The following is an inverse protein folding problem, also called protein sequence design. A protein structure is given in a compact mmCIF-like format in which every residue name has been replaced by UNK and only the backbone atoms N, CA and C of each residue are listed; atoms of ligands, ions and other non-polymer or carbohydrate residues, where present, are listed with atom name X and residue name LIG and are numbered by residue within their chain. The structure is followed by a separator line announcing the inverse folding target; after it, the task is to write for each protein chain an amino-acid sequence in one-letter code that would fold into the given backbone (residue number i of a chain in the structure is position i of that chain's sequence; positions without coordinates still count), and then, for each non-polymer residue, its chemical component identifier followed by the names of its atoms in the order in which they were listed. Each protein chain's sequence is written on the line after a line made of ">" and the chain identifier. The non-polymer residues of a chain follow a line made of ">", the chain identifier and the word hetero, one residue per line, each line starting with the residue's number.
data_IF_126990788640
#
_entry.id   IF_126990788640
#
_cell.length_a   1.000
_cell.length_b   1.000
_cell.length_c   1.000
_cell.angle_alpha   90.00
_cell.angle_beta   90.00
_cell.angle_gamma   90.00
#
_symmetry.space_group_name_H-M   'P 1'
#
loop_
_entity.id
_entity.type
_entity.pdbx_description
1 polymer ?
#
# COMPACT_ATOMS: atom_id res chain seq x y z
N UNK A 1 31.69 2.78 -1.85
CA UNK A 1 31.03 3.23 -1.79
C UNK A 1 29.60 2.56 -1.29
N UNK A 2 28.63 3.15 -0.42
CA UNK A 2 27.52 2.78 0.68
C UNK A 2 26.31 2.03 -0.76
N UNK A 3 26.05 1.29 -0.62
CA UNK A 3 24.70 0.59 -1.37
C UNK A 3 23.76 1.16 -0.49
N UNK A 4 22.58 1.88 -0.81
CA UNK A 4 21.33 2.05 -0.41
C UNK A 4 20.82 1.21 0.42
N UNK A 5 20.51 0.43 0.23
CA UNK A 5 20.11 -0.64 0.98
C UNK A 5 20.71 -1.63 1.97
N UNK A 6 21.85 -1.15 2.23
CA UNK A 6 22.77 -2.36 3.03
C UNK A 6 23.08 -1.59 4.75
N UNK A 7 22.32 -0.25 4.76
CA UNK A 7 22.15 0.52 6.25
C UNK A 7 20.97 0.51 6.72
N UNK A 8 19.85 -0.04 6.27
CA UNK A 8 18.53 -0.16 6.67
C UNK A 8 17.98 -1.27 6.43
N UNK A 9 17.80 -1.48 7.54
CA UNK A 9 16.29 -3.16 7.37
C UNK A 9 15.13 -2.98 7.54
N UNK A 10 14.92 -2.47 9.03
CA UNK A 10 13.41 -2.28 10.13
C UNK A 10 13.08 -1.09 9.58
N UNK A 11 11.58 -1.00 10.03
CA UNK A 11 10.80 0.16 10.05
C UNK A 11 11.20 1.14 11.05
N UNK A 12 12.18 0.70 12.16
CA UNK A 12 11.94 1.51 13.58
C UNK A 12 13.33 2.24 13.09
N UNK A 13 14.31 1.35 12.15
CA UNK A 13 15.62 3.01 12.00
C UNK A 13 15.45 3.60 10.93
N UNK A 14 13.95 3.28 10.12
CA UNK A 14 14.18 4.02 8.66
C UNK A 14 12.53 5.06 9.34
N UNK A 15 11.58 4.82 10.15
CA UNK A 15 10.85 5.66 10.29
C UNK A 15 10.74 5.81 11.99
N UNK A 16 11.03 5.49 12.68
CA UNK A 16 10.91 5.26 14.05
C UNK A 16 10.89 6.66 15.06
N UNK A 17 11.66 7.69 14.45
CA UNK A 17 11.30 8.66 14.96
C UNK A 17 10.72 9.95 14.38
N UNK A 18 9.41 9.70 14.04
CA UNK A 18 8.50 9.93 13.49
C UNK A 18 7.24 9.98 14.83
N UNK A 19 7.35 8.68 15.28
CA UNK A 19 6.28 8.36 16.48
C UNK A 19 6.68 9.29 17.42
N UNK A 20 7.78 9.90 17.70
CA UNK A 20 7.92 11.32 19.04
C UNK A 20 7.62 12.39 18.42
N UNK A 21 7.39 12.50 17.07
CA UNK A 21 6.79 14.24 16.59
C UNK A 21 5.37 14.39 17.00
N UNK A 22 5.65 15.70 17.08
CA UNK A 22 3.92 16.12 17.51
C UNK A 22 2.76 15.35 16.90
N UNK A 23 2.98 15.94 15.61
CA UNK A 23 1.76 15.47 14.88
C UNK A 23 1.41 13.63 14.27
N UNK A 24 2.83 13.58 14.65
CA UNK A 24 2.25 11.54 14.80
C UNK A 24 1.53 11.24 16.03
N UNK A 25 1.93 12.35 17.13
CA UNK A 25 1.39 11.81 18.86
C UNK A 25 -0.09 12.88 18.23
N UNK A 26 -0.24 13.73 17.72
CA UNK A 26 -1.43 14.73 17.71
C UNK A 26 -2.95 13.39 17.14
N UNK A 27 -2.02 12.66 15.83
CA UNK A 27 -2.45 11.98 15.18
C UNK A 27 -2.93 10.19 16.15
N UNK A 28 -2.47 9.98 17.11
CA UNK A 28 -2.42 8.81 17.92
C UNK A 28 -3.70 8.84 19.08
N UNK A 29 -3.38 10.16 19.28
CA UNK A 29 -4.54 10.89 20.53
C UNK A 29 -5.66 10.93 20.32
N UNK A 30 -5.76 11.66 18.86
CA UNK A 30 -7.13 11.75 18.82
C UNK A 30 -7.96 10.79 17.75
N UNK A 31 -7.23 9.60 17.03
CA UNK A 31 -8.03 8.45 16.91
C UNK A 31 -8.11 7.66 18.27
N UNK A 32 -7.53 8.01 19.40
CA UNK A 32 -7.57 7.04 20.63
C UNK A 32 -8.77 7.79 21.38
N UNK A 33 -8.83 8.96 21.25
CA UNK A 33 -10.04 9.43 21.87
C UNK A 33 -11.45 9.85 21.34
N UNK A 34 -11.60 9.53 19.84
CA UNK A 34 -12.12 9.20 19.17
C UNK A 34 -13.12 8.08 19.26
N UNK A 35 -12.31 6.37 19.68
CA UNK A 35 -12.58 5.34 20.20
C UNK A 35 -13.04 5.50 21.20
N UNK A 36 -12.48 6.19 22.17
CA UNK A 36 -12.56 6.17 23.49
C UNK A 36 -14.59 6.47 23.71
N UNK A 37 -14.66 7.87 22.84
CA UNK A 37 -16.53 8.40 22.60
C UNK A 37 -17.08 7.81 22.15
N UNK A 38 -16.80 6.25 21.78
CA UNK A 38 -17.56 5.18 21.22
C UNK A 38 -17.38 5.24 19.94
N UNK A 39 -17.21 6.08 18.97
CA UNK A 39 -17.36 6.34 17.22
C UNK A 39 -16.07 5.00 16.74
N UNK A 40 -17.07 4.48 16.24
CA UNK A 40 -16.23 3.36 15.02
C UNK A 40 -15.32 4.39 14.43
N UNK A 41 -14.02 3.41 14.00
CA UNK A 41 -12.90 3.83 13.07
C UNK A 41 -11.97 2.49 12.90
N UNK A 42 -11.95 2.74 11.34
CA UNK A 42 -11.42 1.28 10.58
C UNK A 42 -9.46 2.16 10.29
N UNK A 43 -8.94 0.68 10.31
CA UNK A 43 -9.37 -0.41 10.84
C UNK A 43 -9.20 -0.76 12.18
N UNK A 44 -9.66 -1.88 12.85
CA UNK A 44 -9.32 -2.33 14.35
C UNK A 44 -8.33 -1.67 14.72
N UNK A 45 -7.87 -1.26 16.09
CA UNK A 45 -6.47 -0.55 16.64
C UNK A 45 -5.37 -1.48 16.37
N UNK A 46 -5.30 -3.12 16.22
CA UNK A 46 -4.40 -3.60 16.28
C UNK A 46 -3.78 -3.65 14.82
N UNK A 47 -4.74 -3.84 13.74
CA UNK A 47 -4.54 -3.77 12.81
C UNK A 47 -4.46 -2.23 11.42
N UNK A 48 -3.76 -1.75 12.23
CA UNK A 48 -3.83 0.04 11.69
C UNK A 48 -2.51 0.51 11.11
N UNK A 49 -1.19 -0.71 11.61
CA UNK A 49 -0.05 -1.01 10.83
C UNK A 49 0.47 -2.22 10.76
N UNK A 50 -0.44 -2.89 10.39
CA UNK A 50 -0.41 -4.21 9.16
C UNK A 50 0.68 -4.50 8.34
N UNK A 51 0.16 -2.75 7.28
CA UNK A 51 1.13 -3.06 6.26
C UNK A 51 2.96 -3.07 6.90
N UNK A 52 3.35 -2.53 7.70
CA UNK A 52 4.27 -2.67 8.50
C UNK A 52 4.74 -3.91 9.01
N UNK A 53 3.70 -4.39 9.47
CA UNK A 53 4.46 -5.48 10.18
C UNK A 53 4.35 -6.82 9.19
N UNK A 54 3.53 -7.06 8.34
CA UNK A 54 3.92 -7.99 7.43
C UNK A 54 4.78 -7.52 6.12
N UNK A 55 5.57 -6.53 6.08
CA UNK A 55 6.32 -6.56 5.08
C UNK A 55 7.48 -5.40 6.04
N UNK A 56 9.04 -5.93 6.45
CA UNK A 56 9.68 -5.12 7.08
C UNK A 56 10.26 -4.20 5.82
N UNK A 57 10.94 -3.29 5.90
CA UNK A 57 11.57 -2.44 5.08
C UNK A 57 12.68 -2.92 4.30
N UNK A 58 13.13 -3.81 4.70
CA UNK A 58 14.49 -4.25 4.06
C UNK A 58 13.75 -5.53 3.06
N UNK A 59 12.79 -5.73 3.16
CA UNK A 59 11.59 -6.82 2.56
C UNK A 59 10.95 -5.99 1.14
N UNK A 60 11.03 -4.91 1.40
CA UNK A 60 10.19 -4.19 0.22
C UNK A 60 10.30 -4.18 -0.79
N UNK A 61 10.02 -5.15 -2.00
CA UNK A 61 10.13 -5.14 -2.98
C UNK A 61 9.40 -4.81 -3.85
N UNK A 62 7.64 -4.35 -3.89
CA UNK A 62 7.13 -3.74 -4.37
C UNK A 62 5.86 -2.49 -3.39
N UNK A 63 5.79 -1.29 -4.00
CA UNK A 63 4.63 -0.61 -3.45
C UNK A 63 3.34 -0.19 -4.38
N UNK A 64 2.47 -0.35 -3.36
CA UNK A 64 1.14 0.00 -3.91
C UNK A 64 0.47 0.53 -3.04
N UNK A 65 0.27 1.49 -3.45
CA UNK A 65 -0.27 3.11 -2.82
C UNK A 65 -2.12 3.08 -3.25
N UNK A 66 -2.45 3.25 -1.66
CA UNK A 66 -4.16 3.21 -1.89
C UNK A 66 -4.34 4.38 -1.01
N UNK A 67 -5.53 5.24 -0.95
CA UNK A 67 -6.12 6.19 -0.12
C UNK A 67 -6.07 6.33 1.55
N UNK A 68 -7.62 5.94 1.66
CA UNK A 68 -8.12 5.28 3.11
C UNK A 68 -8.25 4.29 2.74
N UNK A 69 -8.39 3.71 3.85
CA UNK A 69 -9.12 2.40 4.27
C UNK A 69 -10.78 2.16 3.67
N UNK A 70 -11.29 0.53 3.61
CA UNK A 70 -12.43 0.51 3.79
C UNK A 70 -13.21 1.11 5.23
N UNK A 71 -14.26 2.09 4.76
CA UNK A 71 -15.12 2.07 5.47
C UNK A 71 -16.40 1.02 5.87
N UNK A 72 -16.66 0.08 5.16
CA UNK A 72 -17.19 -0.67 6.10
C UNK A 72 -17.05 -1.64 6.55
N UNK A 73 -18.15 -2.67 7.99
CA UNK A 73 -18.17 -2.75 8.61
C UNK A 73 -17.03 -4.28 8.09
N UNK A 74 -16.08 -4.62 8.50
CA UNK A 74 -15.07 -5.64 8.57
C UNK A 74 -14.22 -5.89 7.52
N UNK A 75 -14.00 -4.95 6.45
CA UNK A 75 -13.46 -4.28 5.89
C UNK A 75 -12.22 -4.78 5.82
N UNK A 76 -11.66 -3.37 6.16
CA UNK A 76 -10.48 -2.81 6.60
C UNK A 76 -9.54 -3.68 7.71
N UNK A 77 -8.00 -4.56 6.78
CA UNK A 77 -7.46 -4.92 7.96
C UNK A 77 -5.92 -4.76 8.00
N UNK A 78 -5.96 -3.32 7.55
CA UNK A 78 -4.82 -2.26 7.70
C UNK A 78 -3.72 -2.81 5.97
N UNK A 79 -3.67 -3.38 5.11
CA UNK A 79 -3.51 -3.45 4.35
C UNK A 79 -4.31 -3.11 2.55
N UNK A 80 -3.59 -2.45 2.32
CA UNK A 80 -4.41 -0.95 0.95
C UNK A 80 -5.27 -2.87 0.04
N UNK A 81 -6.31 -2.18 -0.81
CA UNK A 81 -7.01 -2.73 -1.20
C UNK A 81 -7.59 -4.33 -0.41
N UNK A 82 -7.01 -4.93 0.17
CA UNK A 82 -7.37 -6.17 0.87
C UNK A 82 -8.40 -6.18 2.02
N UNK A 83 -9.49 -7.07 1.68
CA UNK A 83 -10.27 -7.62 2.61
C UNK A 83 -10.02 -8.33 3.52
N UNK A 84 -10.84 -8.70 4.76
CA UNK A 84 -10.70 -10.39 5.68
C UNK A 84 -11.23 -10.99 4.60
N UNK A 85 -10.92 -12.29 4.75
CA UNK A 85 -11.65 -13.62 4.56
C UNK A 85 -13.11 -13.47 4.82
N UNK A 86 -14.15 -14.25 3.95
CA UNK A 86 -15.05 -14.05 4.27
C UNK A 86 -16.14 -12.65 3.74
N UNK A 87 -15.05 -11.72 3.15
CA UNK A 87 -15.72 -10.35 2.90
C UNK A 87 -15.55 -10.53 1.34
N UNK A 88 -16.98 -9.81 1.06
CA UNK A 88 -16.97 -9.59 -0.98
C UNK A 88 -15.96 -8.63 -1.24
N UNK A 89 -15.65 -9.10 -2.00
CA UNK A 89 -14.07 -8.70 -3.03
C UNK A 89 -14.72 -7.18 -3.80
N UNK A 90 -14.24 -5.90 -2.90
CA UNK A 90 -14.14 -4.71 -3.47
C UNK A 90 -14.06 -4.68 -5.12
N UNK A 91 -15.01 -3.59 -5.78
CA UNK A 91 -15.02 -3.18 -7.33
C UNK A 91 -13.56 -2.89 -7.44
N UNK A 92 -12.94 -2.74 -6.81
CA UNK A 92 -11.26 -2.13 -7.54
C UNK A 92 -10.23 -3.28 -7.81
N UNK A 93 -10.79 -4.35 -6.12
CA UNK A 93 -9.69 -5.12 -6.17
C UNK A 93 -10.13 -6.30 -7.33
N UNK A 94 -11.45 -6.11 -7.78
CA UNK A 94 -12.23 -7.33 -8.81
C UNK A 94 -11.50 -6.58 -10.16
N UNK A 95 -11.65 -5.27 -10.17
CA UNK A 95 -10.50 -4.75 -11.48
C UNK A 95 -9.10 -5.64 -11.76
N UNK A 96 -8.16 -5.31 -10.51
CA UNK A 96 -7.15 -5.84 -10.08
C UNK A 96 -7.27 -7.14 -10.45
N UNK A 97 -7.61 -8.15 -10.03
CA UNK A 97 -8.02 -9.89 -10.54
C UNK A 97 -8.18 -9.83 -12.18
N UNK A 98 -9.05 -8.94 -12.66
CA UNK A 98 -9.35 -9.10 -14.12
C UNK A 98 -7.96 -8.50 -15.04
N UNK A 99 -7.30 -7.71 -14.21
CA UNK A 99 -5.85 -7.11 -14.80
C UNK A 99 -4.56 -8.24 -14.80
N UNK A 100 -4.90 -8.60 -13.30
CA UNK A 100 -3.77 -10.00 -13.00
C UNK A 100 -4.36 -11.36 -14.02
N UNK A 101 -5.73 -11.53 -14.28
CA UNK A 101 -5.99 -12.63 -15.32
C UNK A 101 -5.19 -12.62 -16.61
N UNK A 102 -5.50 -11.34 -17.15
CA UNK A 102 -4.76 -10.96 -18.62
C UNK A 102 -3.51 -10.88 -18.56
N UNK A 103 -2.81 -10.17 -16.96
CA UNK A 103 -1.39 -10.43 -17.30
C UNK A 103 -0.58 -11.32 -17.15
N UNK A 104 -0.95 -11.86 -16.23
CA UNK A 104 0.00 -13.18 -15.86
C UNK A 104 -0.71 -14.50 -15.94
N UNK A 105 -0.25 -15.27 -16.85
CA UNK A 105 -0.26 -16.94 -17.46
C UNK A 105 -0.40 -17.46 -16.67
N UNK A 106 -1.70 -17.94 -16.35
CA UNK A 106 -1.96 -18.85 -15.23
C UNK A 106 -2.79 -18.39 -14.05
N UNK A 107 -3.12 -17.16 -13.93
CA UNK A 107 -2.92 -16.81 -12.64
C UNK A 107 -5.06 -16.90 -12.62
N UNK A 108 -5.48 -17.51 -11.51
CA UNK A 108 -6.80 -17.69 -11.37
C UNK A 108 -7.35 -16.70 -10.20
N UNK A 109 -8.76 -16.21 -10.58
CA UNK A 109 -9.12 -15.14 -10.01
C UNK A 109 -9.70 -15.90 -8.83
N UNK A 110 -9.41 -15.65 -7.48
CA UNK A 110 -10.16 -16.27 -6.10
C UNK A 110 -11.18 -15.20 -5.80
N UNK A 111 -11.80 -16.08 -5.36
CA UNK A 111 -13.50 -15.75 -4.38
C UNK A 111 -13.02 -14.77 -3.45
N UNK A 112 -11.82 -14.46 -2.37
CA UNK A 112 -11.29 -14.11 -1.72
C UNK A 112 -11.04 -12.96 -2.02
N UNK A 113 -10.84 -11.40 -0.88
CA UNK A 113 -10.01 -10.65 -1.47
C UNK A 113 -8.75 -10.54 -0.03
N UNK A 114 -7.84 -11.30 0.04
CA UNK A 114 -6.98 -11.55 1.37
C UNK A 114 -5.84 -11.39 0.69
N UNK A 115 -5.36 -10.31 0.88
CA UNK A 115 -3.71 -10.55 0.13
C UNK A 115 -2.86 -10.09 0.46
N UNK A 116 -2.69 -11.01 2.15
CA UNK A 116 -1.75 -10.86 3.13
C UNK A 116 -0.05 -12.06 2.40
N UNK A 117 -1.07 -12.98 1.70
CA UNK A 117 0.29 -13.64 0.74
C UNK A 117 1.28 -12.51 -0.06
N UNK A 118 0.67 -11.55 -0.81
CA UNK A 118 1.67 -10.77 -1.46
C UNK A 118 2.41 -9.91 -0.08
N UNK A 119 1.86 -9.50 0.34
CA UNK A 119 2.10 -8.50 1.82
C UNK A 119 3.80 -9.23 2.37
N UNK A 120 3.50 -10.45 2.39
CA UNK A 120 4.51 -11.58 3.17
C UNK A 120 5.85 -12.03 2.19
N UNK A 121 5.74 -11.65 0.90
CA UNK A 121 6.74 -11.26 -0.14
C UNK A 121 6.90 -10.06 -0.62
N UNK A 122 6.93 -9.24 -0.18
CA UNK A 122 7.50 -8.15 -0.08
C UNK A 122 6.74 -7.04 -0.80
N UNK A 123 5.75 -7.13 -0.80
CA UNK A 123 4.47 -6.39 -1.13
C UNK A 123 4.31 -5.19 0.05
N UNK A 124 4.64 -3.76 -0.25
CA UNK A 124 3.98 -2.91 0.44
C UNK A 124 2.82 -2.45 0.59
N UNK A 125 1.29 -3.02 0.91
CA UNK A 125 0.19 -2.00 0.31
C UNK A 125 -0.39 -1.02 1.70
N UNK A 126 0.09 -0.21 1.17
CA UNK A 126 0.14 0.98 2.11
C UNK A 126 -0.89 1.91 1.81
N UNK A 127 -1.51 1.86 2.20
CA UNK A 127 -3.14 3.39 2.44
C UNK A 127 -2.35 4.85 2.85
N UNK A 128 -1.98 5.44 2.18
CA UNK A 128 -2.21 7.30 2.43
C UNK A 128 -2.44 7.35 3.26
N UNK A 129 -3.82 7.30 4.34
CA UNK A 129 -4.60 7.65 4.96
C UNK A 129 -4.54 6.15 5.92
N UNK A 130 -4.40 6.01 7.54
CA UNK A 130 -4.29 4.97 8.25
C UNK A 130 -5.70 4.52 8.82
N UNK A 131 -6.47 5.44 8.70
CA UNK A 131 -7.79 5.24 9.74
C UNK A 131 -8.68 6.16 8.85
N UNK A 132 -10.13 5.68 9.20
CA UNK A 132 -11.13 6.22 8.52
C UNK A 132 -12.68 5.91 9.73
N UNK A 133 -13.51 6.83 9.70
CA UNK A 133 -14.75 6.68 10.29
C UNK A 133 -15.31 6.07 9.58
N UNK A 134 -16.28 4.52 10.35
CA UNK A 134 -17.19 4.04 10.01
C UNK A 134 -18.03 4.64 9.01
N UNK A 135 -18.52 4.66 8.02
CA UNK A 135 -19.31 4.58 6.77
C UNK A 135 -18.72 6.46 6.68
N UNK A 136 -17.76 7.09 6.55
CA UNK A 136 -17.34 8.23 6.37
C UNK A 136 -16.20 8.33 5.61
N UNK A 137 -16.15 8.36 4.27
CA UNK A 137 -15.19 8.19 3.27
C UNK A 137 -14.60 9.43 3.52
N UNK A 138 -12.94 9.41 3.74
CA UNK A 138 -11.77 10.54 3.69
C UNK A 138 -11.98 11.44 5.13
N UNK A 139 -12.66 10.93 6.08
CA UNK A 139 -13.07 11.36 7.39
C UNK A 139 -11.84 11.37 7.76
N UNK A 140 -10.58 10.92 7.96
CA UNK A 140 -9.42 11.14 8.65
C UNK A 140 -8.33 11.87 7.64
N UNK A 141 -9.12 12.42 6.44
CA UNK A 141 -7.52 12.53 5.28
C UNK A 141 -6.75 13.83 5.74
N UNK A 142 -7.36 14.71 6.23
CA UNK A 142 -6.78 16.26 7.01
C UNK A 142 -5.80 15.96 8.70
N UNK A 143 -5.67 14.72 9.09
CA UNK A 143 -5.52 14.27 10.44
C UNK A 143 -4.00 14.38 10.77
N UNK A 144 -3.05 13.91 9.87
CA UNK A 144 -2.16 14.27 9.50
C UNK A 144 -1.24 12.81 8.77
N UNK A 145 -2.26 11.93 8.77
CA UNK A 145 -1.62 10.47 8.29
C UNK A 145 -0.92 10.40 6.93
N UNK A 146 -0.54 11.63 6.05
CA UNK A 146 -0.43 11.40 4.50
C UNK A 146 1.17 12.40 4.79
N UNK A 147 1.35 12.98 6.42
CA UNK A 147 2.74 13.54 6.53
C UNK A 147 3.50 12.19 6.56
N UNK A 148 2.94 11.24 7.29
CA UNK A 148 4.02 9.85 8.06
C UNK A 148 4.13 9.12 7.04
N UNK A 149 2.93 9.15 5.71
CA UNK A 149 3.11 8.04 5.01
C UNK A 149 4.05 8.54 3.55
N UNK A 150 4.15 9.73 3.56
CA UNK A 150 5.20 10.63 2.90
C UNK A 150 6.62 10.07 3.42
N UNK A 151 7.08 10.37 4.52
CA UNK A 151 8.02 10.20 5.36
C UNK A 151 8.46 8.48 5.09
N UNK A 152 7.65 7.84 4.76
CA UNK A 152 7.39 6.64 4.91
C UNK A 152 8.43 6.05 3.04
N UNK A 153 7.44 6.85 2.13
CA UNK A 153 7.53 6.82 0.90
C UNK A 153 9.26 7.09 0.60
N UNK A 154 9.32 8.42 1.32
CA UNK A 154 10.55 9.26 1.17
C UNK A 154 11.98 8.39 1.62
N UNK A 155 11.67 7.59 2.41
CA UNK A 155 12.71 6.41 3.17
C UNK A 155 12.71 5.50 2.27
N UNK A 156 11.95 4.74 1.64
CA UNK A 156 12.07 3.27 0.89
C UNK A 156 12.94 4.05 -0.71
N UNK A 157 12.58 5.18 -0.99
CA UNK A 157 13.15 6.32 -2.16
C UNK A 157 14.61 6.46 -2.14
N UNK A 158 15.03 6.92 -0.60
CA UNK A 158 16.53 7.12 -0.31
C UNK A 158 17.15 6.50 0.04
N UNK A 159 16.83 5.25 0.58
CA UNK A 159 17.96 4.49 1.53
C UNK A 159 17.25 2.37 0.80
N UNK A 160 16.60 2.09 -0.18
CA UNK A 160 16.14 1.09 -0.51
C UNK A 160 16.92 1.42 -2.71
N UNK A 161 17.20 -0.06 -2.99
CA UNK A 161 16.82 0.13 -4.17
C UNK A 161 15.99 -0.72 -4.91
N UNK A 162 15.86 -0.41 -6.32
CA UNK A 162 15.18 -1.46 -7.43
C UNK A 162 14.13 -1.65 -6.55
N UNK A 163 13.21 -1.07 -6.01
CA UNK A 163 11.88 -1.05 -5.70
C UNK A 163 10.73 -0.79 -6.75
N UNK A 164 9.63 -1.38 -7.00
CA UNK A 164 8.66 -1.01 -8.04
C UNK A 164 7.49 -0.49 -7.08
N UNK A 165 7.52 0.69 -7.82
CA UNK A 165 5.71 1.61 -7.16
C UNK A 165 4.94 1.98 -7.97
N UNK A 166 4.24 1.34 -7.72
CA UNK A 166 2.36 1.56 -8.96
C UNK A 166 2.28 2.80 -8.15
N UNK A 167 1.87 3.59 -9.09
CA UNK A 167 1.31 4.61 -8.83
C UNK A 167 -0.35 4.35 -9.27
N UNK A 168 -1.29 4.53 -9.05
CA UNK A 168 -2.64 4.03 -9.25
C UNK A 168 -3.49 5.63 -9.42
N UNK A 169 -4.07 6.51 -10.15
CA UNK A 169 -4.90 7.41 -9.97
C UNK A 169 -4.36 8.86 -9.42
N UNK A 170 -4.12 10.02 -10.37
CA UNK A 170 -3.77 10.95 -9.61
C UNK A 170 -2.64 11.47 -8.45
N UNK A 171 -4.13 11.09 -7.20
CA UNK A 171 -3.29 11.31 -6.11
C UNK A 171 -2.14 10.20 -5.53
N UNK A 172 -2.03 9.04 -6.15
CA UNK A 172 -0.84 8.26 -5.78
C UNK A 172 0.37 8.56 -6.73
N UNK A 173 -0.10 9.17 -7.80
CA UNK A 173 1.03 9.46 -8.69
C UNK A 173 1.77 11.31 -8.13
N UNK A 174 0.42 12.29 -7.45
CA UNK A 174 1.28 13.56 -6.92
C UNK A 174 2.45 12.61 -5.98
N UNK A 175 1.72 12.07 -5.22
CA UNK A 175 2.33 11.48 -3.84
C UNK A 175 3.90 10.85 -4.55
N UNK A 176 4.07 9.85 -5.37
CA UNK A 176 5.05 9.29 -5.57
C UNK A 176 6.15 10.16 -6.79
N UNK A 177 5.53 11.26 -6.91
CA UNK A 177 6.47 12.42 -8.07
C UNK A 177 7.67 12.72 -7.84
N UNK A 178 8.26 12.45 -6.73
CA UNK A 178 9.79 12.58 -6.17
C UNK A 178 10.57 11.08 -6.43
N UNK A 179 9.79 10.32 -6.48
CA UNK A 179 11.00 9.04 -6.71
C UNK A 179 11.54 8.91 -7.75
N UNK A 180 12.78 8.56 -7.30
CA UNK A 180 14.18 8.36 -7.99
C UNK A 180 14.05 7.22 -8.69
N UNK A 181 13.32 7.78 -10.38
CA UNK A 181 13.25 6.64 -11.37
C UNK A 181 14.71 5.92 -12.03
N UNK A 182 16.17 6.56 -12.01
CA UNK A 182 17.35 6.33 -11.98
C UNK A 182 17.53 4.48 -10.62
N UNK A 183 16.78 4.93 -9.64
CA UNK A 183 17.15 3.91 -8.61
C UNK A 183 15.89 2.97 -8.37
N UNK A 184 14.74 3.22 -8.79
CA UNK A 184 13.73 2.11 -8.98
C UNK A 184 12.50 2.26 -9.98
N UNK A 185 12.06 1.52 -10.25
CA UNK A 185 10.31 1.34 -11.44
C UNK A 185 9.69 2.04 -10.60
N UNK A 186 9.00 3.31 -11.45
CA UNK A 186 7.76 3.81 -11.58
C UNK A 186 6.40 3.36 -12.57
N UNK A 187 5.39 2.47 -12.45
CA UNK A 187 4.73 2.38 -12.92
C UNK A 187 3.12 3.13 -12.38
N UNK A 188 2.46 3.91 -13.82
CA UNK A 188 1.74 4.78 -13.46
C UNK A 188 0.34 3.64 -14.11
N UNK A 189 -1.04 4.34 -14.15
CA UNK A 189 -1.93 4.32 -14.81
C UNK A 189 -2.87 4.80 -13.77
N UNK A 190 -4.39 4.71 -14.71
CA UNK A 190 -5.43 5.13 -14.00
C UNK A 190 -5.86 4.20 -13.18
N UNK A 191 -6.79 5.02 -11.90
CA UNK A 191 -7.19 3.93 -10.82
C UNK A 191 -8.13 2.88 -11.19
N UNK A 192 -7.88 1.63 -10.54
CA UNK A 192 -8.48 0.25 -11.18
C UNK A 192 -10.28 0.47 -10.46
N UNK A 193 -10.61 1.49 -10.29
CA UNK A 193 -12.09 2.13 -9.86
C UNK A 193 -12.47 1.72 -10.84
N UNK A 194 -14.09 0.99 -10.81
CA UNK A 194 -14.59 0.91 -12.37
C UNK A 194 -15.10 2.21 -12.94
N UNK A 195 -15.13 3.49 -12.07
CA UNK A 195 -14.73 4.98 -12.84
C UNK A 195 -13.55 5.13 -13.31
N UNK A 196 -12.80 4.58 -13.39
CA UNK A 196 -11.60 4.56 -14.42
C UNK A 196 -10.34 3.56 -14.98
N UNK A 197 -10.57 2.47 -14.62
CA UNK A 197 -10.34 1.24 -14.78
C UNK A 197 -10.02 1.23 -16.40
N UNK A 198 -11.16 1.08 -17.10
CA UNK A 198 -11.32 1.15 -18.27
C UNK A 198 -10.19 2.21 -19.56
N UNK A 199 -10.24 3.42 -19.02
CA UNK A 199 -9.29 4.35 -19.31
C UNK A 199 -7.59 4.44 -18.91
N UNK A 200 -7.23 2.97 -18.88
CA UNK A 200 -5.91 2.34 -19.24
C UNK A 200 -5.51 1.80 -17.90
N UNK A 201 -6.56 1.70 -16.87
CA UNK A 201 -5.43 0.69 -15.50
C UNK A 201 -5.82 -1.05 -16.49
N UNK A 202 -6.69 -1.57 -16.98
CA UNK A 202 -6.95 -2.18 -17.65
C UNK A 202 -5.44 -2.48 -19.41
N UNK A 203 -4.93 -3.28 -19.08
CA UNK A 203 -3.59 -3.50 -20.29
C UNK A 203 -2.62 -2.96 -19.87
N UNK A 204 -2.40 -2.54 -18.62
CA UNK A 204 -1.00 -1.66 -17.72
C UNK A 204 0.23 -2.75 -17.59
N UNK A 205 -0.20 -4.32 -17.34
CA UNK A 205 0.64 -4.96 -17.37
C UNK A 205 1.96 -4.45 -16.44
N UNK A 206 1.21 -4.14 -14.86
CA UNK A 206 2.73 -3.56 -13.90
C UNK A 206 2.66 -4.71 -13.25
N UNK A 207 1.96 -6.12 -13.43
CA UNK A 207 2.56 -7.49 -12.53
C UNK A 207 3.42 -7.54 -13.04
N UNK A 208 3.19 -8.11 -14.53
CA UNK A 208 4.52 -8.74 -15.26
C UNK A 208 5.80 -7.63 -15.15
N UNK A 209 5.56 -6.74 -15.63
CA UNK A 209 6.55 -5.68 -15.47
C UNK A 209 7.22 -5.68 -14.57
N UNK A 210 6.82 -5.62 -13.26
CA UNK A 210 7.41 -5.51 -12.10
C UNK A 210 8.49 -6.56 -12.13
N UNK A 211 7.45 -8.10 -12.48
CA UNK A 211 8.10 -9.23 -12.02
C UNK A 211 9.39 -9.21 -12.74
N UNK A 212 9.31 -8.75 -14.02
CA UNK A 212 10.50 -8.51 -15.28
C UNK A 212 11.86 -7.47 -15.00
N UNK A 213 11.47 -6.04 -13.89
CA UNK A 213 11.66 -5.61 -13.35
C UNK A 213 12.82 -6.12 -12.42
N UNK A 214 11.86 -6.92 -11.40
CA UNK A 214 12.64 -7.69 -10.28
C UNK A 214 13.63 -8.29 -10.67
N UNK A 215 13.36 -9.37 -11.57
CA UNK A 215 14.61 -10.43 -12.07
C UNK A 215 15.56 -9.79 -12.64
N UNK A 216 15.55 -8.95 -13.71
CA UNK A 216 16.67 -7.77 -14.20
C UNK A 216 17.62 -7.18 -13.17
N UNK A 217 17.08 -7.15 -12.02
CA UNK A 217 17.93 -6.81 -10.83
C UNK A 217 18.35 -8.14 -9.83
N UNK A 218 18.16 -9.43 -10.10
CA UNK A 218 18.64 -10.23 -9.33
C UNK A 218 17.74 -10.42 -8.11
N UNK A 219 16.67 -10.09 -7.86
CA UNK A 219 15.61 -10.02 -6.85
C UNK A 219 14.61 -11.01 -7.12
N UNK A 220 13.77 -12.15 -6.52
CA UNK A 220 13.23 -13.17 -6.76
C UNK A 220 11.58 -12.17 -6.70
N UNK A 221 10.83 -12.75 -7.99
CA UNK A 221 9.64 -11.75 -8.30
C UNK A 221 8.41 -12.18 -7.35
N UNK A 222 7.60 -11.59 -7.69
CA UNK A 222 6.35 -11.87 -6.89
C UNK A 222 5.65 -13.00 -7.57
N UNK A 223 4.79 -14.18 -6.83
CA UNK A 223 4.05 -14.95 -7.02
C UNK A 223 2.25 -14.04 -6.51
N UNK A 224 2.22 -13.77 -8.08
CA UNK A 224 0.96 -12.95 -7.77
C UNK A 224 -0.50 -13.44 -7.61
N UNK A 225 -0.12 -15.20 -7.41
CA UNK A 225 -1.41 -15.77 -7.13
C UNK A 225 -1.74 -15.76 -5.78
N UNK A 226 -3.58 -15.14 -5.13
CA UNK A 226 -3.52 -15.36 -4.05
C UNK A 226 -4.83 -16.87 -3.74
#
# INVERSE_FOLDING_TARGET
>A
PFHKGSLMQTWHEAIGSEKSEPYFQHIIETVKKERGMGRIIYPPAEDVFNAFRATEFGNVKVVILGQDPYHGAGQAHGLAFSVREGIAVPPSLVNIYKELADDIEGFRIPQHGYLQHWAEQGVLLLNTVLTVRAGQAHSHATLGWERFTDEVVKQINQNREHVVFMLWGSHAQKKGAFIDRSSHLVLSAPHPSPLSAYRGFFGCKHFSRANAYLQENGITPIDWQV
#
